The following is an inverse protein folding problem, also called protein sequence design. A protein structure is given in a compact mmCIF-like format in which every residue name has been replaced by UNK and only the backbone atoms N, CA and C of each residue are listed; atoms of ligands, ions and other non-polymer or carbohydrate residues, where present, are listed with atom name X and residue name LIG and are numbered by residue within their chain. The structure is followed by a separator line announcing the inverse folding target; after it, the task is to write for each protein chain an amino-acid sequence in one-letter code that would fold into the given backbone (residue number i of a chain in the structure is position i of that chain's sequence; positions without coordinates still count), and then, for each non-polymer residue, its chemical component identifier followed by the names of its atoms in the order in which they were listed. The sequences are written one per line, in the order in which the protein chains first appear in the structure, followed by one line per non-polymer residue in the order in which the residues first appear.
data_IF_237138170078
#
_entry.id   IF_237138170078
#
_cell.length_a   1.000
_cell.length_b   1.000
_cell.length_c   1.000
_cell.angle_alpha   90.00
_cell.angle_beta   90.00
_cell.angle_gamma   90.00
#
_symmetry.space_group_name_H-M   'P 1'
#
loop_
_entity.id
_entity.type
_entity.pdbx_description
1 polymer ?
#
# COMPACT_ATOMS: atom_id res chain seq x y z
N UNK A 1 15.21 -9.41 -101.37
CA UNK A 1 15.61 -8.79 -100.27
C UNK A 1 15.78 -9.67 -98.80
N UNK A 2 16.73 -10.27 -98.73
CA UNK A 2 16.95 -11.04 -97.37
C UNK A 2 16.75 -10.76 -96.23
N UNK A 3 15.99 -11.04 -95.44
CA UNK A 3 15.75 -10.49 -93.47
C UNK A 3 17.07 -11.47 -93.01
N UNK A 4 17.58 -10.28 -92.19
CA UNK A 4 18.83 -10.61 -91.62
C UNK A 4 18.38 -11.03 -90.11
N UNK A 5 18.84 -11.81 -89.49
CA UNK A 5 18.20 -13.03 -88.50
C UNK A 5 19.14 -12.22 -87.15
N UNK A 6 18.63 -11.99 -86.36
CA UNK A 6 19.20 -11.21 -85.21
C UNK A 6 20.15 -12.56 -84.47
N UNK A 7 21.45 -12.30 -83.84
CA UNK A 7 22.09 -12.99 -83.39
C UNK A 7 21.75 -13.41 -81.82
N UNK A 8 22.42 -14.86 -81.56
CA UNK A 8 21.77 -15.63 -80.77
C UNK A 8 22.19 -14.92 -79.12
N UNK A 9 21.06 -14.99 -78.16
CA UNK A 9 21.14 -14.44 -76.89
C UNK A 9 22.51 -16.03 -76.00
N UNK A 10 23.44 -14.80 -75.16
CA UNK A 10 24.20 -15.87 -74.04
C UNK A 10 23.89 -16.32 -73.13
N UNK A 11 23.95 -17.81 -73.43
CA UNK A 11 23.30 -18.51 -71.96
C UNK A 11 24.52 -18.18 -70.85
N UNK A 12 23.95 -18.00 -69.77
CA UNK A 12 24.46 -17.99 -68.48
C UNK A 12 24.75 -19.78 -68.03
N UNK A 13 25.79 -19.97 -67.73
CA UNK A 13 26.82 -21.01 -66.62
C UNK A 13 25.98 -21.97 -65.74
N UNK A 14 25.60 -22.75 -65.81
CA UNK A 14 24.60 -23.38 -64.10
C UNK A 14 25.63 -24.22 -63.62
N UNK A 15 26.53 -23.15 -62.69
CA UNK A 15 27.48 -23.85 -61.56
C UNK A 15 26.76 -24.38 -60.60
N UNK A 16 26.13 -25.33 -60.35
CA UNK A 16 24.96 -26.05 -59.16
C UNK A 16 26.73 -26.08 -58.23
N UNK A 17 27.32 -26.31 -58.52
CA UNK A 17 28.48 -26.44 -56.98
C UNK A 17 28.62 -25.72 -55.92
N UNK A 18 27.16 -24.64 -56.05
CA UNK A 18 27.50 -23.61 -54.40
C UNK A 18 26.14 -23.82 -53.58
N UNK A 19 25.38 -25.37 -53.76
CA UNK A 19 24.04 -25.66 -52.79
C UNK A 19 24.81 -26.17 -52.02
N UNK A 20 26.36 -26.67 -52.13
CA UNK A 20 26.85 -27.75 -50.73
C UNK A 20 26.67 -27.46 -49.34
N UNK A 21 26.73 -26.00 -49.36
CA UNK A 21 27.25 -25.28 -47.86
C UNK A 21 25.68 -25.49 -47.17
N UNK A 22 24.87 -26.74 -46.93
CA UNK A 22 23.73 -27.20 -46.18
C UNK A 22 24.62 -27.51 -44.63
N UNK A 23 24.72 -25.98 -44.37
CA UNK A 23 24.90 -25.98 -42.53
C UNK A 23 24.36 -26.98 -42.06
N UNK A 24 24.66 -27.73 -41.51
CA UNK A 24 23.85 -28.54 -40.54
C UNK A 24 23.63 -28.11 -39.49
N UNK A 25 22.55 -27.23 -39.60
CA UNK A 25 21.67 -26.37 -38.49
C UNK A 25 21.29 -27.65 -37.91
N UNK A 26 22.27 -28.41 -36.57
CA UNK A 26 21.88 -28.57 -35.18
C UNK A 26 20.17 -28.93 -35.30
N UNK A 27 19.56 -29.85 -35.69
CA UNK A 27 18.15 -29.66 -35.68
C UNK A 27 18.02 -30.04 -34.25
N UNK A 28 17.50 -28.89 -33.60
CA UNK A 28 17.17 -28.76 -32.66
C UNK A 28 16.84 -30.33 -31.62
N UNK A 29 16.92 -31.54 -30.89
CA UNK A 29 16.18 -32.58 -31.18
C UNK A 29 15.07 -32.48 -30.99
N UNK A 30 14.32 -33.33 -31.99
CA UNK A 30 12.69 -33.44 -32.06
C UNK A 30 11.94 -34.00 -30.80
N UNK A 31 12.20 -33.61 -29.40
CA UNK A 31 11.54 -33.87 -28.10
C UNK A 31 10.00 -33.51 -28.62
N UNK A 32 9.59 -35.19 -28.45
CA UNK A 32 8.00 -35.11 -28.55
C UNK A 32 7.42 -34.31 -27.59
N UNK A 33 6.37 -33.31 -27.84
CA UNK A 33 6.49 -32.80 -26.57
C UNK A 33 5.14 -33.25 -26.15
N UNK A 34 5.34 -33.38 -24.78
CA UNK A 34 4.53 -34.48 -23.99
C UNK A 34 2.89 -33.94 -24.18
N UNK A 35 2.27 -35.46 -24.29
CA UNK A 35 0.94 -35.08 -24.71
C UNK A 35 -0.44 -34.67 -23.60
N UNK A 36 0.33 -33.82 -22.26
CA UNK A 36 -0.22 -32.93 -21.71
C UNK A 36 -0.26 -31.38 -22.03
N UNK A 37 1.26 -31.32 -22.73
CA UNK A 37 1.47 -29.51 -23.20
C UNK A 37 0.27 -28.73 -23.07
N UNK A 38 -0.94 -28.91 -23.64
CA UNK A 38 -2.10 -28.19 -24.04
C UNK A 38 -2.61 -27.87 -22.92
N UNK A 39 -2.68 -28.84 -21.40
CA UNK A 39 -3.28 -29.15 -20.58
C UNK A 39 -2.25 -28.02 -19.27
N UNK A 40 -1.23 -27.95 -20.11
CA UNK A 40 0.20 -27.44 -18.69
C UNK A 40 -0.71 -25.91 -18.66
N UNK A 41 -0.82 -24.66 -17.82
CA UNK A 41 -0.77 -23.77 -17.33
C UNK A 41 0.23 -23.00 -17.87
N UNK A 42 1.79 -23.79 -17.88
CA UNK A 42 2.78 -23.26 -17.87
C UNK A 42 3.75 -23.87 -19.23
N UNK A 43 3.91 -23.69 -20.30
CA UNK A 43 3.76 -24.38 -21.16
C UNK A 43 5.27 -23.89 -22.13
N UNK A 44 6.55 -22.88 -20.83
CA UNK A 44 7.54 -23.06 -21.66
C UNK A 44 8.25 -21.93 -20.62
N UNK A 45 9.24 -22.37 -20.44
CA UNK A 45 10.59 -21.81 -19.15
C UNK A 45 10.45 -20.34 -19.44
N UNK A 46 10.65 -19.95 -20.73
CA UNK A 46 9.95 -18.48 -20.98
C UNK A 46 9.08 -18.02 -20.11
N UNK A 47 7.49 -18.38 -20.23
CA UNK A 47 6.43 -18.05 -19.44
C UNK A 47 6.81 -17.87 -17.92
N UNK A 48 7.43 -19.26 -17.55
CA UNK A 48 7.61 -19.62 -16.45
C UNK A 48 8.78 -18.24 -15.67
N UNK A 49 9.23 -17.82 -16.22
CA UNK A 49 10.48 -16.79 -16.28
C UNK A 49 9.78 -15.68 -16.13
N UNK A 50 8.69 -15.41 -17.30
CA UNK A 50 7.62 -14.06 -17.07
C UNK A 50 6.89 -13.99 -15.73
N UNK A 51 6.50 -14.83 -15.45
CA UNK A 51 5.44 -14.87 -14.17
C UNK A 51 6.17 -14.80 -13.24
N UNK A 52 7.46 -15.38 -12.91
CA UNK A 52 8.47 -15.04 -11.40
C UNK A 52 8.63 -13.45 -12.17
N UNK A 53 9.29 -12.98 -12.61
CA UNK A 53 9.56 -11.51 -13.00
C UNK A 53 8.47 -10.39 -12.64
N UNK A 54 6.77 -11.00 -13.30
CA UNK A 54 5.88 -10.06 -12.72
C UNK A 54 5.60 -9.87 -11.48
N UNK A 55 5.56 -11.14 -10.96
CA UNK A 55 5.38 -11.53 -9.78
C UNK A 55 6.32 -10.78 -8.79
N UNK A 56 7.63 -10.78 -9.09
CA UNK A 56 8.83 -9.81 -8.07
C UNK A 56 8.63 -8.85 -8.45
N UNK A 57 8.43 -8.15 -9.66
CA UNK A 57 8.05 -6.76 -9.91
C UNK A 57 6.79 -5.96 -9.26
N UNK A 58 5.52 -6.94 -9.26
CA UNK A 58 3.84 -6.62 -8.31
C UNK A 58 4.49 -6.49 -6.56
N UNK A 59 5.38 -7.50 -5.95
CA UNK A 59 5.77 -7.36 -4.67
C UNK A 59 6.56 -6.50 -4.53
N UNK A 60 7.63 -5.84 -5.25
CA UNK A 60 8.40 -4.73 -5.41
C UNK A 60 7.76 -3.33 -5.79
N UNK A 61 6.87 -3.43 -6.37
CA UNK A 61 5.63 -2.53 -6.04
C UNK A 61 4.79 -2.21 -5.16
N UNK A 62 4.20 -3.23 -4.47
CA UNK A 62 3.49 -3.22 -2.94
C UNK A 62 4.30 -2.89 -1.88
N UNK A 63 5.43 -2.77 -1.96
CA UNK A 63 6.89 -2.84 -0.96
C UNK A 63 6.92 -1.13 -0.84
N UNK A 64 7.49 -1.02 -2.15
CA UNK A 64 7.46 0.65 -2.51
C UNK A 64 5.94 1.26 -1.32
N UNK A 65 5.01 0.67 -2.44
CA UNK A 65 3.92 1.74 -2.03
C UNK A 65 3.58 1.59 -0.59
N UNK A 66 3.75 0.83 0.17
CA UNK A 66 4.04 0.20 1.31
C UNK A 66 4.77 1.01 1.92
N UNK A 67 5.79 1.44 1.38
CA UNK A 67 6.87 2.02 2.21
C UNK A 67 6.80 4.19 1.89
N UNK A 68 6.39 4.07 0.66
CA UNK A 68 5.74 5.85 0.56
C UNK A 68 4.40 5.82 1.49
N UNK A 69 3.11 4.47 1.71
CA UNK A 69 2.26 5.01 2.61
C UNK A 69 3.04 5.71 4.48
N UNK A 70 4.11 5.04 4.47
CA UNK A 70 4.63 4.48 5.71
C UNK A 70 5.19 6.18 6.01
N UNK A 71 6.03 6.72 5.27
CA UNK A 71 6.61 8.00 5.32
C UNK A 71 5.56 8.63 5.25
N UNK A 72 4.22 9.05 4.12
CA UNK A 72 3.45 9.85 4.63
C UNK A 72 2.32 10.00 5.83
N UNK A 73 2.60 8.39 6.44
CA UNK A 73 1.32 8.48 7.73
C UNK A 73 2.62 8.99 8.74
N UNK A 74 4.08 9.13 8.47
CA UNK A 74 5.21 9.52 9.33
C UNK A 74 5.05 11.30 9.23
N UNK A 75 4.78 11.78 8.01
CA UNK A 75 4.77 13.23 7.75
C UNK A 75 3.77 13.71 8.25
N UNK A 76 2.61 12.72 8.32
CA UNK A 76 1.22 13.13 8.46
C UNK A 76 0.90 13.58 10.22
N UNK A 77 1.67 12.46 10.78
CA UNK A 77 1.92 12.80 12.29
C UNK A 77 2.87 13.48 12.70
N UNK A 78 3.81 13.62 12.44
CA UNK A 78 4.73 15.27 12.55
C UNK A 78 3.77 16.44 12.75
N UNK A 79 2.79 16.65 11.43
CA UNK A 79 2.02 17.90 11.43
C UNK A 79 0.94 17.64 12.23
N UNK A 80 0.70 16.40 12.81
CA UNK A 80 -0.55 16.11 13.71
C UNK A 80 -0.23 16.53 15.04
N UNK A 81 1.31 16.47 15.16
CA UNK A 81 1.63 16.31 16.44
C UNK A 81 2.14 17.95 16.77
N UNK A 82 2.59 18.61 15.36
CA UNK A 82 2.75 19.85 15.81
C UNK A 82 1.48 20.87 16.20
N UNK A 83 0.64 20.49 15.41
CA UNK A 83 -1.33 21.24 15.37
C UNK A 83 -2.02 20.75 17.14
N UNK A 84 -1.37 19.40 17.50
CA UNK A 84 -1.97 18.92 18.90
C UNK A 84 -1.36 20.09 20.22
N UNK A 85 0.15 19.93 19.72
CA UNK A 85 0.81 21.04 20.88
C UNK A 85 0.45 22.49 20.52
N UNK A 86 -0.17 23.11 19.43
CA UNK A 86 -0.72 24.50 19.56
C UNK A 86 -1.88 24.12 20.07
N UNK A 87 -3.04 23.38 19.87
CA UNK A 87 -4.18 23.43 20.39
C UNK A 87 -4.26 22.91 22.22
N UNK A 88 -3.25 22.00 22.35
CA UNK A 88 -3.13 21.78 23.93
C UNK A 88 -2.83 23.60 24.39
N UNK A 89 -2.07 24.57 24.05
CA UNK A 89 -1.53 25.95 24.54
C UNK A 89 -3.12 26.37 24.63
N UNK A 90 -3.41 26.52 23.30
CA UNK A 90 -5.17 27.20 23.39
C UNK A 90 -5.71 26.20 24.55
N UNK A 91 -5.89 25.26 25.01
CA UNK A 91 -6.91 24.21 25.54
C UNK A 91 -6.48 24.76 26.92
N UNK A 92 -4.90 24.41 27.44
CA UNK A 92 -4.60 25.08 28.72
C UNK A 92 -4.61 26.32 29.09
N UNK A 93 -4.95 27.50 28.15
CA UNK A 93 -5.23 28.46 28.31
C UNK A 93 -6.73 28.72 28.41
N UNK A 94 -7.73 28.13 28.35
CA UNK A 94 -8.86 28.09 28.19
C UNK A 94 -9.30 27.39 29.57
N UNK A 95 -8.53 26.20 29.70
CA UNK A 95 -8.53 25.75 31.35
C UNK A 95 -8.55 26.79 32.44
N UNK A 96 -7.55 27.24 32.37
CA UNK A 96 -6.46 28.04 32.96
C UNK A 96 -7.66 29.47 32.97
N UNK A 97 -8.23 30.01 32.27
CA UNK A 97 -9.52 31.07 32.21
C UNK A 97 -10.72 30.51 32.93
N UNK A 98 -10.60 28.91 32.84
CA UNK A 98 -11.88 28.81 33.49
C UNK A 98 -12.14 27.48 34.81
N UNK A 99 -10.60 28.07 35.29
CA UNK A 99 -10.47 27.30 36.46
C UNK A 99 -11.39 26.61 37.94
N UNK A 100 -12.42 27.90 38.17
CA UNK A 100 -13.61 27.99 39.11
C UNK A 100 -15.15 27.20 37.98
N UNK A 101 -14.76 26.73 37.16
CA UNK A 101 -15.85 26.05 36.72
C UNK A 101 -15.66 24.54 36.31
N UNK A 102 -16.36 24.02 37.64
CA UNK A 102 -16.20 22.78 37.73
C UNK A 102 -16.52 21.54 36.41
N UNK A 103 -16.84 22.11 35.21
CA UNK A 103 -17.70 21.35 34.82
C UNK A 103 -16.46 21.12 33.63
N UNK A 104 -15.43 22.06 33.42
CA UNK A 104 -14.56 22.29 32.63
C UNK A 104 -13.36 21.80 32.89
N UNK A 105 -13.10 21.73 34.70
CA UNK A 105 -11.86 21.33 35.09
C UNK A 105 -12.52 19.36 35.68
N UNK A 106 -13.57 19.45 35.74
CA UNK A 106 -13.99 17.58 35.38
C UNK A 106 -13.69 17.09 34.33
N UNK A 107 -14.22 18.18 33.41
CA UNK A 107 -13.73 17.09 31.92
C UNK A 107 -12.64 17.00 31.48
N UNK A 108 -11.50 18.01 31.87
CA UNK A 108 -10.42 18.10 31.99
C UNK A 108 -9.39 16.64 33.12
N UNK A 109 -10.00 16.67 34.13
CA UNK A 109 -9.58 15.47 34.67
C UNK A 109 -10.02 13.71 33.81
N UNK A 110 -11.20 13.64 33.76
CA UNK A 110 -12.24 12.48 33.26
C UNK A 110 -11.01 12.47 31.58
N UNK A 111 -10.65 13.08 30.80
CA UNK A 111 -10.53 12.73 29.53
C UNK A 111 -8.78 12.26 29.90
N UNK A 112 -7.77 13.10 31.12
CA UNK A 112 -6.76 12.64 31.62
C UNK A 112 -6.28 11.25 32.30
N UNK A 113 -7.91 11.06 32.62
CA UNK A 113 -7.42 9.84 33.08
C UNK A 113 -8.07 8.59 32.08
N UNK A 114 -8.74 8.94 31.31
CA UNK A 114 -9.19 8.45 30.23
C UNK A 114 -8.10 8.34 29.17
N UNK A 115 -7.30 9.24 28.75
CA UNK A 115 -6.13 8.69 27.93
C UNK A 115 -5.08 8.30 28.58
N UNK A 116 -4.75 8.22 30.15
CA UNK A 116 -3.59 7.58 30.95
C UNK A 116 -4.17 5.94 30.59
N UNK A 117 -5.34 5.69 31.29
CA UNK A 117 -5.58 4.25 31.12
C UNK A 117 -5.91 3.34 29.96
N UNK A 118 -6.36 4.29 28.37
CA UNK A 118 -5.41 3.78 27.43
C UNK A 118 -4.32 3.10 26.79
N UNK A 119 -3.61 4.93 27.43
CA UNK A 119 -2.40 4.68 27.18
C UNK A 119 -1.44 3.78 27.85
N UNK A 120 -1.76 3.52 29.13
CA UNK A 120 -1.17 2.35 29.90
C UNK A 120 -1.92 1.13 29.15
N UNK A 121 -2.78 1.01 28.93
CA UNK A 121 -3.68 -0.22 28.32
C UNK A 121 -2.79 -0.96 27.08
N UNK A 122 -2.52 0.18 26.29
CA UNK A 122 -2.66 0.05 25.19
C UNK A 122 -0.54 -0.76 25.69
N UNK A 123 0.17 -0.20 26.13
CA UNK A 123 1.60 -0.39 26.61
C UNK A 123 1.25 -1.54 26.91
N UNK A 124 0.62 -2.11 27.55
CA UNK A 124 0.70 -3.26 28.61
C UNK A 124 0.59 -4.32 27.60
N UNK A 125 -1.11 -4.35 26.33
CA UNK A 125 -0.94 -5.16 25.03
C UNK A 125 -0.25 -5.37 24.03
N UNK A 126 0.83 -4.15 23.99
CA UNK A 126 1.41 -4.17 23.45
C UNK A 126 2.34 -5.02 23.41
N UNK A 127 3.12 -4.81 25.29
CA UNK A 127 4.05 -5.82 25.73
C UNK A 127 3.68 -7.43 26.07
N UNK A 128 2.54 -8.21 25.62
CA UNK A 128 1.95 -9.25 25.59
C UNK A 128 1.44 -9.35 24.33
N UNK A 129 2.27 -8.96 23.15
CA UNK A 129 1.66 -8.81 21.84
C UNK A 129 0.67 -9.40 21.26
N UNK A 130 -0.49 -8.74 22.18
CA UNK A 130 -2.31 -8.98 21.84
C UNK A 130 -2.75 -7.53 21.29
N UNK A 131 -2.13 -6.67 21.28
CA UNK A 131 -2.29 -5.09 20.27
C UNK A 131 -2.75 -5.50 18.71
N UNK A 132 -4.62 -5.71 18.98
CA UNK A 132 -4.86 -5.95 17.71
C UNK A 132 -5.94 -4.84 17.21
N UNK A 133 -6.45 -5.05 16.11
CA UNK A 133 -7.09 -4.00 15.33
C UNK A 133 -8.44 -3.90 15.97
N UNK A 134 -8.82 -4.97 16.47
CA UNK A 134 -10.36 -5.59 16.61
C UNK A 134 -10.50 -5.06 18.30
N UNK A 135 -9.23 -4.57 19.05
CA UNK A 135 -9.36 -4.37 20.61
C UNK A 135 -9.24 -2.79 20.07
N UNK A 136 -8.59 -2.27 19.50
CA UNK A 136 -8.28 -1.03 19.18
C UNK A 136 -9.85 -0.40 19.04
N UNK A 137 -10.31 -1.36 17.76
CA UNK A 137 -11.38 -0.49 17.61
C UNK A 137 -12.87 -0.69 18.61
N UNK A 138 -12.86 -1.94 19.20
CA UNK A 138 -13.66 -1.76 20.52
C UNK A 138 -13.43 -0.86 21.59
N UNK A 139 -11.88 -0.38 22.15
CA UNK A 139 -11.53 0.57 22.71
C UNK A 139 -12.14 1.78 22.37
N UNK A 140 -12.00 2.39 21.24
CA UNK A 140 -12.05 3.65 20.45
C UNK A 140 -13.84 3.62 20.52
N UNK A 141 -14.28 2.68 19.99
CA UNK A 141 -16.11 2.32 20.36
C UNK A 141 -16.30 3.15 21.20
N UNK A 142 -15.91 2.42 23.00
CA UNK A 142 -16.22 2.88 24.08
C UNK A 142 -16.07 4.33 24.40
N UNK A 143 -14.52 4.56 23.84
CA UNK A 143 -14.41 6.23 23.73
C UNK A 143 -15.41 6.95 23.61
N UNK A 144 -15.38 6.81 21.96
CA UNK A 144 -16.48 6.83 21.28
C UNK A 144 -17.95 7.49 21.87
N UNK A 145 -18.53 6.41 22.42
CA UNK A 145 -19.40 6.13 23.42
C UNK A 145 -19.60 7.25 24.61
N UNK A 146 -18.54 7.15 25.10
CA UNK A 146 -18.26 7.98 26.02
C UNK A 146 -18.03 9.76 25.64
N UNK A 147 -17.60 10.22 24.64
CA UNK A 147 -17.83 11.59 24.36
C UNK A 147 -19.07 11.91 24.18
N UNK A 148 -19.68 10.57 23.50
CA UNK A 148 -21.31 11.45 23.23
C UNK A 148 -21.81 11.89 24.20
N UNK A 149 -21.94 11.14 25.44
CA UNK A 149 -22.14 11.40 26.38
C UNK A 149 -21.94 12.63 27.42
N UNK A 150 -20.49 12.47 26.97
CA UNK A 150 -19.72 13.76 28.01
C UNK A 150 -20.02 14.80 27.33
N UNK A 151 -20.22 14.76 26.21
CA UNK A 151 -20.49 16.42 24.98
C UNK A 151 -22.36 16.48 25.71
N UNK A 152 -23.08 16.05 25.39
CA UNK A 152 -24.44 16.10 25.87
C UNK A 152 -24.64 16.42 27.36
N UNK A 153 -24.27 16.22 28.29
CA UNK A 153 -23.78 16.31 29.61
C UNK A 153 -23.12 17.63 29.99
N UNK A 154 -22.54 17.78 29.58
CA UNK A 154 -21.54 19.33 29.16
C UNK A 154 -22.01 20.47 28.81
N UNK A 155 -22.63 19.93 27.37
CA UNK A 155 -23.60 21.19 26.69
C UNK A 155 -24.83 21.59 27.41
N UNK A 156 -25.45 20.61 28.39
CA UNK A 156 -26.28 21.09 28.97
C UNK A 156 -26.19 21.45 30.52
N UNK A 157 -24.74 21.21 31.47
CA UNK A 157 -24.48 22.13 32.64
C UNK A 157 -23.84 23.26 32.05
N UNK A 158 -23.27 23.60 30.75
CA UNK A 158 -22.61 24.76 30.62
C UNK A 158 -23.59 25.83 30.23
N UNK A 159 -24.93 25.14 29.78
CA UNK A 159 -26.02 26.02 29.01
C UNK A 159 -27.05 26.72 29.83
N UNK A 160 -27.01 25.99 30.78
CA UNK A 160 -27.88 25.88 32.35
C UNK A 160 -27.26 26.60 34.11
N UNK A 161 -26.22 26.12 33.94
CA UNK A 161 -25.41 25.73 34.94
C UNK A 161 -24.17 26.94 35.30
N UNK A 162 -22.95 26.59 34.79
CA UNK A 162 -22.14 26.50 34.56
C UNK A 162 -21.27 27.66 33.16
N UNK A 163 -21.82 28.44 32.81
CA UNK A 163 -21.08 29.11 31.85
C UNK A 163 -19.70 29.49 31.68
N UNK A 164 -19.19 29.32 30.87
CA UNK A 164 -17.65 29.32 30.59
C UNK A 164 -17.43 30.98 30.81
N UNK A 165 -16.37 31.26 30.94
CA UNK A 165 -15.70 32.55 30.80
C UNK A 165 -14.58 32.55 29.24
#
# INVERSE_FOLDING_TARGET
MSQAKAHPVPQLSHDESQASSLIDVDSPHISSVKSDFESQSVQTDTQAERMIREAENETERARQEAVKKAESAKEKASAQAKKAKSTLKKDGKKLADNRDNPVVVGNAVLWAITAAAVGYGAYQKHQEGKLDWKLAGTVAGGIGALAVGDYFASQWLLENKYPPK
#
